data_IF_168830977619
#
_entry.id   IF_168830977619
#
_cell.length_a   1.000
_cell.length_b   1.000
_cell.length_c   1.000
_cell.angle_alpha   90.00
_cell.angle_beta   90.00
_cell.angle_gamma   90.00
#
_symmetry.space_group_name_H-M   'P 1'
#
loop_
_entity.id
_entity.type
_entity.pdbx_description
1 polymer ?
#
# COMPACT_ATOMS: atom_id res chain seq x y z
N UNK A 1 -39.04 57.60 -4.46
CA UNK A 1 -38.80 56.25 -5.04
C UNK A 1 -37.44 56.56 -5.14
N UNK A 2 -36.52 55.65 -4.89
CA UNK A 2 -35.53 54.71 -5.69
C UNK A 2 -34.30 54.96 -6.65
N UNK A 3 -33.12 54.41 -6.40
CA UNK A 3 -32.76 53.16 -5.66
C UNK A 3 -31.33 53.28 -5.04
N UNK A 4 -31.09 54.03 -3.92
CA UNK A 4 -29.46 53.48 -3.72
C UNK A 4 -29.19 52.10 -4.20
N UNK A 5 -28.67 51.59 -5.07
CA UNK A 5 -27.48 50.31 -4.96
C UNK A 5 -26.10 50.00 -4.19
N UNK A 6 -26.34 49.90 -2.83
CA UNK A 6 -25.59 49.26 -1.93
C UNK A 6 -25.33 47.59 -2.60
N UNK A 7 -24.21 47.71 -3.23
CA UNK A 7 -23.40 46.39 -3.23
C UNK A 7 -22.83 46.34 -2.09
N UNK A 8 -23.38 45.27 -1.34
CA UNK A 8 -22.79 44.91 -0.04
C UNK A 8 -21.97 43.82 -0.11
N UNK A 9 -20.67 44.84 0.20
CA UNK A 9 -19.11 43.76 0.45
C UNK A 9 -19.30 42.38 1.45
N UNK A 10 -19.71 41.57 0.81
CA UNK A 10 -19.73 40.38 1.18
C UNK A 10 -18.19 40.22 1.32
N UNK A 11 -17.54 40.82 2.00
CA UNK A 11 -16.15 40.68 2.60
C UNK A 11 -15.91 38.90 1.97
N UNK A 12 -14.78 38.59 2.10
CA UNK A 12 -14.35 37.21 1.71
C UNK A 12 -14.00 36.67 3.16
N UNK A 13 -14.55 35.40 3.30
CA UNK A 13 -13.80 34.53 4.49
C UNK A 13 -12.50 35.01 4.30
N UNK A 14 -11.59 35.28 4.68
CA UNK A 14 -10.22 35.19 4.82
C UNK A 14 -10.12 33.95 6.06
N UNK A 15 -9.64 33.26 5.27
CA UNK A 15 -9.36 31.85 5.82
C UNK A 15 -7.92 32.57 6.35
N UNK A 16 -7.36 32.27 7.68
CA UNK A 16 -6.79 32.96 8.42
C UNK A 16 -5.31 32.01 7.78
N UNK A 17 -4.52 32.40 6.48
CA UNK A 17 -3.81 31.63 5.58
C UNK A 17 -2.37 31.93 6.21
N UNK A 18 -2.12 32.15 7.22
CA UNK A 18 -0.86 32.13 8.30
C UNK A 18 -0.69 31.24 8.74
N UNK A 19 0.57 30.19 8.88
CA UNK A 19 1.35 29.29 9.87
C UNK A 19 0.65 28.28 9.21
N UNK A 20 0.22 27.06 10.52
CA UNK A 20 -0.19 25.94 10.76
C UNK A 20 -1.63 25.82 9.64
N UNK A 21 -2.23 27.07 10.20
CA UNK A 21 -3.78 26.78 9.08
C UNK A 21 -3.85 26.89 7.71
N UNK A 22 -2.82 28.01 7.44
CA UNK A 22 -2.33 28.18 5.78
C UNK A 22 -1.97 26.50 4.66
N UNK A 23 -0.85 26.10 5.96
CA UNK A 23 -0.06 25.08 5.41
C UNK A 23 -1.60 23.56 5.02
N UNK A 24 -2.14 23.79 6.65
CA UNK A 24 -2.42 22.16 6.35
C UNK A 24 -3.85 22.53 5.64
N UNK A 25 -4.30 23.29 4.53
CA UNK A 25 -5.19 23.81 3.78
C UNK A 25 -4.82 24.19 2.17
N UNK A 26 -3.31 23.90 2.26
CA UNK A 26 -3.03 24.45 0.61
C UNK A 26 -3.66 23.77 -0.41
N UNK A 27 -3.50 22.38 -0.51
CA UNK A 27 -4.00 21.43 -1.26
C UNK A 27 -5.65 21.33 -1.16
N UNK A 28 -6.38 22.15 -0.47
CA UNK A 28 -7.73 22.63 -0.86
C UNK A 28 -8.18 23.12 -1.71
N UNK A 29 -8.99 22.32 -2.55
CA UNK A 29 -9.75 23.07 -3.63
C UNK A 29 -10.73 24.30 -3.24
N UNK A 30 -10.89 25.74 -3.57
CA UNK A 30 -11.37 26.81 -3.58
C UNK A 30 -12.93 26.30 -3.84
N UNK A 31 -13.21 25.50 -4.53
CA UNK A 31 -14.74 24.91 -4.92
C UNK A 31 -14.92 23.88 -3.41
N UNK A 32 -14.38 23.29 -3.12
CA UNK A 32 -14.50 22.33 -1.65
C UNK A 32 -14.66 23.64 -0.56
N UNK A 33 -13.74 24.19 -0.56
CA UNK A 33 -13.65 25.29 0.46
C UNK A 33 -14.35 26.13 0.76
N UNK A 34 -15.62 26.91 -0.48
CA UNK A 34 -16.68 27.64 -0.45
C UNK A 34 -17.94 26.29 0.34
N UNK A 35 -17.86 25.00 0.55
CA UNK A 35 -18.57 24.73 1.70
C UNK A 35 -18.80 24.42 2.64
N UNK A 36 -17.39 25.16 3.01
CA UNK A 36 -17.51 24.94 4.75
C UNK A 36 -17.31 26.96 5.46
N UNK A 37 -17.32 26.81 6.66
CA UNK A 37 -17.30 28.42 7.52
C UNK A 37 -16.29 28.54 7.61
N UNK A 38 -15.49 29.42 7.88
CA UNK A 38 -13.63 29.29 8.20
C UNK A 38 -13.41 29.21 9.76
N UNK A 39 -14.85 29.51 10.32
CA UNK A 39 -14.49 28.86 12.11
C UNK A 39 -14.81 27.07 11.91
N UNK A 40 -15.35 26.79 10.99
CA UNK A 40 -15.31 25.36 10.88
C UNK A 40 -13.95 24.82 10.64
N UNK A 41 -13.22 25.38 9.73
CA UNK A 41 -12.18 24.94 9.00
C UNK A 41 -11.20 25.17 9.78
N UNK A 42 -11.28 26.20 10.94
CA UNK A 42 -10.33 26.39 11.97
C UNK A 42 -10.58 25.52 12.96
N UNK A 43 -11.53 25.31 12.97
CA UNK A 43 -11.70 24.03 14.50
C UNK A 43 -11.37 22.60 13.72
N UNK A 44 -11.51 22.41 12.69
CA UNK A 44 -10.74 20.89 12.52
C UNK A 44 -9.46 20.82 12.62
N UNK A 45 -9.09 22.14 12.00
CA UNK A 45 -7.36 22.09 11.88
C UNK A 45 -6.64 21.95 13.27
N UNK A 46 -7.50 22.46 14.14
CA UNK A 46 -6.92 22.64 15.25
C UNK A 46 -7.64 21.10 16.38
N UNK A 47 -8.65 20.88 15.75
CA UNK A 47 -8.75 19.51 16.27
C UNK A 47 -7.91 18.32 15.77
N UNK A 48 -7.32 18.43 14.74
CA UNK A 48 -6.59 17.70 14.22
C UNK A 48 -5.12 17.75 14.76
N UNK A 49 -4.80 18.73 14.96
CA UNK A 49 -3.94 19.38 15.63
C UNK A 49 -3.57 18.58 17.18
N UNK A 50 -4.80 18.82 17.37
CA UNK A 50 -4.65 18.08 19.24
C UNK A 50 -5.03 16.82 19.21
N UNK A 51 -5.06 16.19 17.85
CA UNK A 51 -5.36 14.45 17.71
C UNK A 51 -3.43 14.06 17.52
N UNK A 52 -3.00 14.93 16.90
CA UNK A 52 -1.47 14.60 17.00
C UNK A 52 -0.15 15.49 17.91
N UNK A 53 -0.97 15.88 18.45
CA UNK A 53 -0.23 16.84 19.73
C UNK A 53 0.66 15.68 20.52
N UNK A 54 0.66 14.32 20.60
CA UNK A 54 1.22 13.33 21.23
C UNK A 54 1.41 11.94 21.02
N UNK A 55 2.30 11.69 20.20
CA UNK A 55 2.87 10.34 19.67
C UNK A 55 3.73 9.96 19.15
N UNK A 56 3.99 8.19 19.90
CA UNK A 56 5.44 7.92 19.56
C UNK A 56 5.58 7.67 18.11
N UNK A 57 7.01 7.71 17.45
CA UNK A 57 7.14 6.96 16.31
C UNK A 57 7.00 5.63 15.97
N UNK A 58 6.45 5.15 14.82
CA UNK A 58 6.26 3.90 14.41
C UNK A 58 4.30 3.45 14.73
N UNK A 59 3.91 4.84 15.27
CA UNK A 59 2.47 4.45 15.69
C UNK A 59 1.28 5.65 14.79
N UNK A 60 0.22 5.01 14.67
CA UNK A 60 -0.85 5.79 14.42
C UNK A 60 -1.51 6.54 15.31
N UNK A 61 -1.61 7.80 15.62
CA UNK A 61 -3.41 7.99 16.29
C UNK A 61 -4.00 8.51 15.07
N UNK A 62 -5.22 7.30 15.93
CA UNK A 62 -6.63 7.69 14.95
C UNK A 62 -7.89 8.25 15.86
N UNK A 63 -8.78 9.11 15.58
CA UNK A 63 -9.61 9.94 16.27
C UNK A 63 -10.71 10.11 15.15
N UNK A 64 -11.74 10.07 15.51
CA UNK A 64 -13.36 10.07 15.19
C UNK A 64 -13.60 12.02 16.05
N UNK A 65 -14.37 12.73 15.02
CA UNK A 65 -15.03 13.79 15.31
C UNK A 65 -16.49 13.90 14.78
N UNK A 66 -17.41 14.08 15.62
CA UNK A 66 -18.57 14.02 14.76
C UNK A 66 -19.27 15.48 14.17
N UNK A 67 -19.22 16.04 13.75
CA UNK A 67 -19.95 17.18 13.14
C UNK A 67 -21.45 17.30 12.54
N UNK A 68 -22.53 17.28 13.36
CA UNK A 68 -23.64 16.94 12.84
C UNK A 68 -24.23 15.74 12.30
N UNK A 69 -24.52 15.78 10.97
CA UNK A 69 -24.42 13.94 10.00
C UNK A 69 -23.25 13.91 9.52
N UNK A 70 -21.98 14.45 9.77
CA UNK A 70 -20.83 13.77 9.21
C UNK A 70 -19.88 13.20 10.47
N UNK A 71 -18.91 12.57 10.29
CA UNK A 71 -18.03 12.09 11.14
C UNK A 71 -16.72 13.15 10.32
N UNK A 72 -15.56 12.70 10.88
CA UNK A 72 -14.41 13.35 10.40
C UNK A 72 -13.23 12.41 11.23
N UNK A 73 -12.72 11.47 10.40
CA UNK A 73 -11.79 10.63 10.79
C UNK A 73 -9.89 11.79 10.91
N UNK A 74 -9.74 11.82 11.89
CA UNK A 74 -8.45 12.41 11.82
C UNK A 74 -7.00 11.05 12.10
N UNK A 75 -6.46 11.03 11.39
CA UNK A 75 -5.12 10.39 11.12
C UNK A 75 -4.10 10.87 11.18
N UNK A 76 -2.98 10.57 12.24
CA UNK A 76 -1.62 11.08 12.21
C UNK A 76 -0.85 10.01 12.21
N UNK A 77 -0.16 9.95 11.24
CA UNK A 77 0.83 8.86 10.88
C UNK A 77 1.95 9.42 10.24
N UNK A 78 3.37 8.25 10.53
CA UNK A 78 4.41 8.46 9.98
C UNK A 78 4.29 8.63 7.97
N UNK A 79 4.99 9.14 7.61
CA UNK A 79 4.87 9.47 5.48
C UNK A 79 4.99 7.99 5.47
N UNK A 80 4.33 7.32 4.53
CA UNK A 80 4.89 6.37 3.74
C UNK A 80 3.91 6.04 2.36
N UNK A 81 4.59 5.01 1.36
CA UNK A 81 3.49 5.41 0.40
C UNK A 81 2.17 4.13 0.92
N UNK A 82 1.39 4.57 -0.31
CA UNK A 82 -0.09 3.70 -0.12
C UNK A 82 -0.62 4.12 0.85
N UNK A 83 -0.64 5.24 1.64
CA UNK A 83 -1.39 5.54 2.83
C UNK A 83 -2.93 5.62 2.52
N UNK A 84 -2.95 6.90 1.67
CA UNK A 84 -4.32 7.55 1.59
C UNK A 84 -5.10 6.32 0.92
N UNK A 85 -5.04 5.49 -0.05
CA UNK A 85 -5.20 4.59 -1.17
C UNK A 85 -6.12 3.44 0.07
N UNK A 86 -4.87 3.18 1.04
CA UNK A 86 -5.54 2.26 1.95
C UNK A 86 -6.50 2.25 3.01
N UNK A 87 -6.86 3.45 3.52
CA UNK A 87 -7.33 4.29 4.26
C UNK A 87 -8.67 4.21 3.38
N UNK A 88 -8.55 5.18 2.17
CA UNK A 88 -9.72 4.88 1.36
C UNK A 88 -10.64 3.76 1.29
N UNK A 89 -9.80 2.27 0.94
CA UNK A 89 -10.15 1.04 0.81
C UNK A 89 -10.39 0.58 2.24
N UNK A 90 -10.27 0.55 3.34
CA UNK A 90 -10.41 0.15 4.09
C UNK A 90 -12.16 0.82 4.54
N UNK A 91 -11.88 2.15 4.76
CA UNK A 91 -13.13 3.15 4.85
C UNK A 91 -15.03 2.75 3.60
N UNK A 92 -14.00 2.52 2.46
CA UNK A 92 -15.14 1.74 1.90
C UNK A 92 -15.37 0.48 1.85
N UNK A 93 -14.51 -0.56 2.56
CA UNK A 93 -14.66 -2.08 2.74
C UNK A 93 -15.98 -2.04 4.19
N UNK A 94 -15.84 -0.73 5.01
CA UNK A 94 -16.29 -0.42 5.93
C UNK A 94 -18.17 0.27 5.72
N UNK A 95 -18.03 0.20 4.43
CA UNK A 95 -19.29 0.94 3.94
C UNK A 95 -19.37 2.64 4.47
N UNK A 96 -18.57 3.06 4.51
CA UNK A 96 -18.41 4.61 4.97
C UNK A 96 -18.17 5.60 3.75
N UNK A 97 -19.10 6.30 3.29
CA UNK A 97 -19.25 7.34 2.30
C UNK A 97 -18.43 8.01 2.33
N UNK A 98 -17.33 8.46 1.66
CA UNK A 98 -16.17 9.46 1.68
C UNK A 98 -16.72 11.07 0.86
N UNK A 99 -16.99 12.12 1.46
CA UNK A 99 -16.81 13.48 1.50
C UNK A 99 -15.64 14.10 0.96
N UNK A 100 -14.71 14.18 1.37
CA UNK A 100 -13.71 14.82 1.48
C UNK A 100 -12.68 14.13 2.00
N UNK A 101 -11.38 14.00 1.64
CA UNK A 101 -10.08 13.50 2.07
C UNK A 101 -9.09 14.93 1.74
N UNK A 102 -8.41 15.30 3.04
CA UNK A 102 -7.69 16.22 3.00
C UNK A 102 -6.34 15.45 3.42
N UNK A 103 -4.90 15.63 2.75
CA UNK A 103 -4.02 14.83 3.34
C UNK A 103 -2.36 15.84 3.04
N UNK A 104 -2.84 16.92 3.98
CA UNK A 104 -1.04 17.71 4.10
C UNK A 104 -0.24 16.80 4.77
N UNK A 105 0.92 16.74 4.19
CA UNK A 105 2.47 16.50 4.60
C UNK A 105 3.29 17.53 5.65
N UNK A 106 3.98 17.17 6.34
CA UNK A 106 4.45 18.32 7.46
C UNK A 106 5.70 17.52 8.01
N UNK A 107 6.86 18.44 8.04
CA UNK A 107 8.05 18.45 8.94
C UNK A 107 7.97 18.30 10.04
N UNK A 108 7.96 17.66 11.08
CA UNK A 108 7.32 17.87 12.51
C UNK A 108 8.78 17.00 13.31
N UNK A 109 8.74 18.41 14.49
CA UNK A 109 9.58 17.54 15.40
C UNK A 109 9.33 17.46 16.98
N UNK A 110 9.34 16.28 17.56
CA UNK A 110 8.68 16.02 18.61
C UNK A 110 10.10 15.15 19.31
N UNK A 111 9.34 15.41 20.83
CA UNK A 111 10.09 15.17 22.15
C UNK A 111 10.44 13.68 22.12
N UNK A 112 11.79 13.06 22.14
CA UNK A 112 12.19 11.72 21.96
C UNK A 112 11.45 10.64 22.99
N UNK A 113 11.57 11.44 23.92
CA UNK A 113 10.69 10.49 25.67
C UNK A 113 9.06 10.66 25.27
N UNK A 114 8.54 11.66 25.60
CA UNK A 114 7.04 11.80 25.43
C UNK A 114 6.37 11.89 24.23
N UNK A 115 7.17 11.79 23.35
CA UNK A 115 5.96 11.76 21.55
C UNK A 115 5.48 13.29 21.47
N UNK A 116 5.83 14.05 22.25
CA UNK A 116 5.19 15.61 22.06
C UNK A 116 5.79 16.46 21.08
N UNK A 117 4.52 17.10 20.36
CA UNK A 117 4.93 17.70 19.03
C UNK A 117 5.47 19.20 19.65
N UNK A 118 7.29 19.66 19.03
CA UNK A 118 7.83 20.44 19.82
C UNK A 118 7.40 21.94 18.39
N UNK A 119 7.56 21.43 17.39
CA UNK A 119 7.43 21.89 15.94
C UNK A 119 6.74 21.18 14.96
N UNK A 120 6.72 22.06 14.26
CA UNK A 120 5.63 21.69 12.88
C UNK A 120 5.78 22.67 11.73
N UNK A 121 6.56 22.52 10.54
CA UNK A 121 7.07 23.10 9.60
C UNK A 121 6.35 22.09 8.31
N UNK A 122 5.74 23.61 7.33
CA UNK A 122 5.50 22.76 6.12
C UNK A 122 6.37 21.68 5.30
N UNK A 123 6.22 20.99 4.48
CA UNK A 123 7.64 20.51 3.66
C UNK A 123 7.78 21.29 2.28
N UNK A 124 9.14 21.62 2.36
CA UNK A 124 9.42 22.67 1.32
C UNK A 124 9.18 21.94 -0.07
N UNK A 125 8.80 22.91 -0.89
CA UNK A 125 8.33 23.08 -1.98
C UNK A 125 9.29 22.77 -3.37
N UNK A 126 10.56 22.93 -3.26
CA UNK A 126 11.85 22.82 -3.64
C UNK A 126 12.21 20.76 -3.72
N UNK A 127 11.51 20.14 -2.72
CA UNK A 127 11.20 18.66 -2.77
C UNK A 127 10.30 18.60 -3.67
N UNK A 128 10.14 17.46 -4.74
CA UNK A 128 9.65 17.59 -5.77
C UNK A 128 8.58 16.41 -5.28
N UNK A 129 7.67 16.49 -4.36
CA UNK A 129 6.97 15.21 -3.80
C UNK A 129 5.58 15.11 -4.54
N UNK A 130 5.22 14.40 -5.18
CA UNK A 130 4.05 14.01 -5.23
C UNK A 130 3.82 13.03 -4.27
N UNK A 131 2.30 13.29 -3.73
CA UNK A 131 1.62 12.29 -2.62
C UNK A 131 1.78 10.75 -2.85
N UNK A 132 1.68 10.58 -4.03
CA UNK A 132 1.87 9.51 -4.57
C UNK A 132 3.30 8.88 -4.55
N UNK A 133 4.18 9.36 -4.61
CA UNK A 133 5.60 8.73 -5.10
C UNK A 133 6.91 9.00 -4.15
N UNK A 134 6.08 9.34 -2.73
CA UNK A 134 6.67 8.62 -1.44
C UNK A 134 7.71 7.70 -1.36
N UNK A 135 7.96 6.59 -2.56
CA UNK A 135 8.34 5.27 -2.14
C UNK A 135 9.84 5.41 -2.88
N UNK A 136 10.24 6.58 -2.58
CA UNK A 136 11.59 7.07 -3.41
C UNK A 136 12.56 8.13 -2.59
N UNK A 137 12.04 8.14 -0.94
CA UNK A 137 13.35 9.71 -0.21
C UNK A 137 14.09 8.48 0.79
N UNK A 138 15.31 9.20 0.94
CA UNK A 138 16.03 8.78 2.26
C UNK A 138 15.07 9.28 3.38
N UNK A 139 15.22 8.79 4.43
CA UNK A 139 14.80 9.45 6.02
C UNK A 139 15.68 10.67 6.01
N UNK A 140 14.66 11.90 5.53
CA UNK A 140 15.39 13.17 5.78
C UNK A 140 15.63 13.41 7.83
N UNK A 141 15.47 12.55 8.46
CA UNK A 141 15.18 12.77 9.79
C UNK A 141 16.77 12.95 10.24
N UNK A 142 17.80 12.64 9.06
CA UNK A 142 19.21 12.86 9.78
C UNK A 142 19.42 14.74 9.45
N UNK A 143 19.18 15.57 8.57
CA UNK A 143 19.39 16.33 7.94
C UNK A 143 18.71 17.93 8.67
N UNK A 144 17.98 17.36 9.84
CA UNK A 144 17.22 18.79 10.57
C UNK A 144 16.80 18.53 11.88
N UNK A 145 17.52 17.37 12.67
CA UNK A 145 17.41 16.93 13.81
C UNK A 145 18.71 18.38 14.56
N UNK A 146 17.97 18.87 15.21
CA UNK A 146 19.15 19.93 16.12
C UNK A 146 18.39 19.67 17.57
N UNK A 147 19.79 18.58 18.56
CA UNK A 147 19.36 18.43 19.93
C UNK A 147 18.89 17.29 20.08
N UNK A 148 17.67 17.41 21.12
CA UNK A 148 16.83 15.66 21.94
C UNK A 148 15.58 15.73 20.92
N UNK A 149 15.57 16.20 19.90
CA UNK A 149 14.25 16.03 19.22
C UNK A 149 14.46 15.43 17.72
N UNK A 150 13.41 14.74 17.61
CA UNK A 150 13.72 13.73 16.33
C UNK A 150 12.47 14.44 15.14
N UNK A 151 13.16 14.77 14.11
CA UNK A 151 12.21 15.28 13.12
C UNK A 151 12.31 14.40 11.81
N UNK A 152 11.00 14.04 11.78
CA UNK A 152 10.79 13.40 10.41
C UNK A 152 9.16 13.70 9.68
N UNK A 153 8.90 13.16 8.79
CA UNK A 153 7.48 13.89 7.69
C UNK A 153 6.62 12.67 8.62
N UNK A 154 5.40 13.24 8.30
CA UNK A 154 4.16 13.02 9.17
C UNK A 154 3.18 13.21 8.08
N UNK A 155 2.76 12.14 7.51
CA UNK A 155 0.98 12.16 6.70
C UNK A 155 -0.01 12.44 8.03
N UNK A 156 -0.49 13.60 7.51
CA UNK A 156 -1.81 14.08 8.67
C UNK A 156 -3.00 13.85 7.95
N UNK A 157 -3.88 12.92 7.64
CA UNK A 157 -5.21 12.66 7.00
C UNK A 157 -6.26 12.95 7.64
N UNK A 158 -7.19 13.85 6.87
CA UNK A 158 -8.57 13.97 7.37
C UNK A 158 -9.28 13.62 6.64
N UNK A 159 -10.46 12.81 6.91
CA UNK A 159 -11.36 12.45 6.07
C UNK A 159 -12.84 12.62 6.27
N UNK A 160 -13.33 13.11 5.45
CA UNK A 160 -14.96 13.64 6.21
C UNK A 160 -15.94 12.50 5.40
N UNK A 161 -16.67 11.59 6.38
CA UNK A 161 -17.57 10.69 6.11
C UNK A 161 -19.05 10.78 6.65
N UNK A 162 -20.16 10.50 5.82
CA UNK A 162 -21.46 10.51 6.86
C UNK A 162 -21.40 9.80 8.14
N UNK A 163 -22.05 10.24 9.12
CA UNK A 163 -22.27 10.06 10.05
C UNK A 163 -21.95 8.55 10.51
N UNK A 164 -20.79 8.58 11.33
CA UNK A 164 -20.64 7.33 11.91
C UNK A 164 -21.32 6.60 13.35
N UNK A 165 -22.26 5.57 13.21
CA UNK A 165 -23.05 4.96 14.28
C UNK A 165 -22.10 4.90 15.33
N UNK A 166 -21.72 5.56 16.85
CA UNK A 166 -21.27 5.41 18.33
C UNK A 166 -20.19 4.31 18.25
N UNK A 167 -20.73 2.90 18.15
CA UNK A 167 -20.98 1.93 18.07
C UNK A 167 -20.25 1.24 17.08
N UNK A 168 -20.07 1.90 16.02
CA UNK A 168 -19.27 1.19 14.64
C UNK A 168 -18.34 2.21 15.09
N UNK A 169 -17.88 3.41 15.49
CA UNK A 169 -16.25 4.27 15.56
C UNK A 169 -14.86 3.54 16.22
N UNK A 170 -15.38 2.37 17.01
CA UNK A 170 -14.85 1.52 17.51
C UNK A 170 -13.93 0.42 16.83
N UNK A 171 -14.51 -0.11 15.50
CA UNK A 171 -14.37 -1.06 14.37
C UNK A 171 -14.07 -0.48 13.66
N UNK A 172 -14.42 1.12 13.44
CA UNK A 172 -13.95 1.74 11.71
C UNK A 172 -12.22 1.77 12.98
N UNK A 173 -12.24 2.87 14.03
CA UNK A 173 -10.66 2.86 13.80
C UNK A 173 -9.56 1.92 14.22
N UNK A 174 -10.28 0.79 14.73
CA UNK A 174 -9.25 -0.50 15.01
C UNK A 174 -8.93 -0.87 13.44
N UNK A 175 -10.10 -0.80 12.50
CA UNK A 175 -9.86 -1.30 10.95
C UNK A 175 -9.00 -0.29 10.38
N UNK A 176 -8.63 0.80 10.65
CA UNK A 176 -7.74 1.70 10.21
C UNK A 176 -6.36 1.71 10.92
N UNK A 177 -6.29 1.31 12.00
CA UNK A 177 -4.57 0.70 12.67
C UNK A 177 -4.61 -0.36 12.11
N UNK A 178 -5.22 -1.56 11.98
CA UNK A 178 -4.62 -2.90 11.09
C UNK A 178 -4.26 -2.31 9.69
N UNK A 179 -5.08 -1.18 9.31
CA UNK A 179 -4.49 -1.25 7.46
C UNK A 179 -3.27 -0.29 7.41
N UNK A 180 -3.31 0.52 8.43
CA UNK A 180 -1.88 1.46 8.61
C UNK A 180 -0.75 1.05 9.10
N UNK A 181 -0.73 -0.44 9.75
CA UNK A 181 -0.38 -1.70 10.64
C UNK A 181 0.55 -2.46 9.10
N UNK A 182 -0.12 -2.93 8.63
CA UNK A 182 -0.19 -3.52 7.24
C UNK A 182 0.58 -2.51 6.26
N UNK A 183 0.58 -1.28 6.04
CA UNK A 183 1.28 -0.35 4.83
C UNK A 183 2.76 -0.65 5.82
N UNK A 184 2.83 -0.52 6.74
CA UNK A 184 4.09 -0.08 7.17
C UNK A 184 4.82 -1.06 7.48
N UNK A 185 4.39 -2.54 7.74
CA UNK A 185 5.23 -3.51 7.26
C UNK A 185 5.41 -4.38 6.22
N UNK A 186 4.70 -3.78 5.29
CA UNK A 186 4.96 -3.91 3.63
C UNK A 186 6.19 -3.01 3.28
N UNK A 187 6.09 -1.45 3.59
CA UNK A 187 7.14 -0.63 3.20
C UNK A 187 8.64 -0.86 3.91
N UNK A 188 8.81 -1.38 5.63
CA UNK A 188 10.34 -1.50 5.95
C UNK A 188 10.21 -2.95 5.92
N UNK A 189 9.79 -4.16 4.96
CA UNK A 189 10.18 -4.96 4.74
C UNK A 189 10.43 -5.14 3.18
N UNK A 190 9.61 -4.17 2.69
CA UNK A 190 10.14 -4.23 1.02
C UNK A 190 11.56 -4.52 0.77
N UNK A 191 12.66 -4.09 1.48
CA UNK A 191 14.26 -4.09 0.43
C UNK A 191 14.84 -5.40 1.35
N UNK A 192 14.29 -5.91 2.03
CA UNK A 192 14.03 -7.87 2.33
C UNK A 192 13.87 -8.33 1.35
N UNK A 193 12.88 -8.10 1.26
CA UNK A 193 11.51 -8.48 0.28
C UNK A 193 12.39 -8.95 -1.31
N UNK A 194 12.83 -7.95 -1.98
CA UNK A 194 13.56 -7.78 -2.95
C UNK A 194 14.85 -8.63 -2.43
N UNK A 195 15.74 -8.27 -1.87
CA UNK A 195 16.70 -9.20 -1.42
C UNK A 195 16.68 -11.03 -1.65
N UNK A 196 15.31 -11.19 -1.21
CA UNK A 196 15.11 -12.48 -1.38
C UNK A 196 14.56 -12.99 -2.38
N UNK A 197 13.95 -12.14 -3.53
CA UNK A 197 13.32 -12.58 -4.73
C UNK A 197 15.08 -12.44 -5.54
N UNK A 198 15.73 -11.74 -5.01
CA UNK A 198 17.55 -11.80 -5.87
C UNK A 198 18.47 -13.09 -5.19
N UNK A 199 18.34 -13.54 -4.24
CA UNK A 199 18.93 -14.33 -3.35
C UNK A 199 18.25 -15.75 -3.61
N UNK A 200 17.01 -15.84 -4.08
CA UNK A 200 16.24 -17.58 -5.37
C UNK A 200 16.73 -17.01 -6.44
N UNK A 201 16.56 -16.01 -7.16
CA UNK A 201 17.16 -15.69 -8.71
C UNK A 201 18.58 -16.39 -8.51
N UNK A 202 19.36 -16.09 -7.71
CA UNK A 202 20.95 -16.38 -7.49
C UNK A 202 20.96 -18.39 -7.34
N UNK A 203 19.81 -18.42 -6.84
CA UNK A 203 20.28 -20.07 -5.56
C UNK A 203 19.90 -21.01 -6.74
N UNK A 204 19.00 -20.72 -8.20
CA UNK A 204 18.48 -21.71 -8.71
C UNK A 204 19.90 -21.63 -10.05
N UNK A 205 20.82 -21.17 -10.06
CA UNK A 205 22.21 -20.94 -10.44
C UNK A 205 22.92 -22.54 -9.97
N UNK A 206 22.55 -22.63 -8.67
CA UNK A 206 23.34 -23.65 -8.13
C UNK A 206 22.86 -24.97 -8.22
N UNK A 207 21.64 -24.94 -9.04
CA UNK A 207 20.93 -26.34 -8.63
C UNK A 207 21.14 -27.13 -9.41
N UNK A 208 21.47 -28.61 -9.48
CA UNK A 208 22.15 -29.43 -9.99
C UNK A 208 21.21 -30.01 -11.09
N UNK A 209 22.03 -30.57 -11.87
CA UNK A 209 20.87 -30.59 -13.30
C UNK A 209 20.03 -29.77 -13.89
N UNK A 210 20.51 -28.39 -13.99
CA UNK A 210 19.79 -27.25 -14.31
C UNK A 210 19.25 -27.22 -15.82
N UNK A 211 19.58 -28.44 -16.58
CA UNK A 211 19.17 -28.81 -17.96
C UNK A 211 17.85 -29.69 -17.84
N UNK A 212 17.30 -30.03 -16.63
CA UNK A 212 16.66 -31.27 -16.83
C UNK A 212 15.17 -30.75 -16.14
N UNK A 213 15.36 -28.94 -15.66
CA UNK A 213 14.10 -28.34 -14.96
C UNK A 213 13.61 -27.29 -16.00
N UNK A 214 12.47 -27.69 -16.85
CA UNK A 214 11.78 -27.11 -17.59
C UNK A 214 11.40 -25.57 -17.27
N UNK A 215 12.14 -24.43 -17.86
CA UNK A 215 11.67 -23.39 -18.00
C UNK A 215 12.38 -22.25 -16.91
N UNK A 216 13.58 -22.89 -16.17
CA UNK A 216 14.34 -22.39 -15.34
C UNK A 216 14.89 -21.31 -15.66
N UNK A 217 15.65 -20.86 -16.57
CA UNK A 217 15.73 -19.60 -16.88
C UNK A 217 14.70 -18.55 -16.90
N UNK A 218 13.43 -18.95 -17.60
CA UNK A 218 12.26 -17.99 -17.21
C UNK A 218 11.99 -17.85 -16.57
N UNK A 219 12.07 -18.38 -15.00
CA UNK A 219 12.10 -18.47 -13.82
C UNK A 219 12.94 -17.65 -12.99
N UNK A 220 14.29 -17.66 -13.25
CA UNK A 220 15.02 -16.55 -13.28
C UNK A 220 14.91 -15.23 -13.76
N UNK A 221 14.69 -15.04 -14.56
CA UNK A 221 14.17 -13.70 -15.11
C UNK A 221 13.05 -13.14 -14.62
N UNK A 222 11.87 -13.65 -14.30
CA UNK A 222 11.11 -13.43 -13.99
C UNK A 222 11.15 -12.69 -12.34
N UNK A 223 12.16 -13.53 -11.65
CA UNK A 223 12.56 -13.05 -10.38
C UNK A 223 13.03 -11.83 -10.22
N UNK A 224 14.08 -12.01 -11.70
CA UNK A 224 15.00 -10.17 -11.72
C UNK A 224 13.76 -9.12 -11.99
N UNK A 225 13.06 -9.51 -13.18
CA UNK A 225 12.00 -8.50 -13.61
C UNK A 225 11.06 -7.73 -12.40
N UNK A 226 10.27 -9.00 -11.54
CA UNK A 226 9.74 -8.52 -10.36
C UNK A 226 10.57 -7.42 -9.71
N UNK A 227 11.71 -7.74 -9.35
CA UNK A 227 12.52 -6.87 -8.51
C UNK A 227 13.11 -5.55 -9.03
N UNK A 228 13.21 -5.24 -10.74
CA UNK A 228 13.68 -3.88 -11.15
C UNK A 228 12.47 -3.19 -11.17
N UNK A 229 11.36 -2.76 -10.86
CA UNK A 229 10.45 -2.13 -10.40
C UNK A 229 9.22 -2.30 -10.58
N UNK A 230 9.29 -3.66 -11.30
CA UNK A 230 8.06 -4.28 -12.45
C UNK A 230 6.97 -4.64 -11.22
N UNK A 231 7.17 -5.23 -9.82
CA UNK A 231 6.05 -5.48 -8.79
C UNK A 231 6.49 -4.83 -7.47
N UNK A 232 5.11 -4.51 -7.24
CA UNK A 232 5.00 -4.08 -5.70
C UNK A 232 5.17 -5.42 -4.50
N UNK A 233 6.16 -5.65 -3.87
CA UNK A 233 6.39 -6.39 -2.97
C UNK A 233 5.24 -6.28 -1.31
N UNK A 234 4.27 -6.70 -1.38
CA UNK A 234 4.02 -6.70 -0.11
C UNK A 234 3.49 -7.85 1.04
N UNK A 235 4.39 -9.02 0.77
CA UNK A 235 4.41 -9.87 1.57
C UNK A 235 5.28 -11.20 1.03
N UNK A 236 6.18 -11.83 1.53
CA UNK A 236 6.83 -13.12 1.18
C UNK A 236 6.77 -14.10 2.73
N UNK A 237 6.67 -15.51 2.11
CA UNK A 237 6.80 -16.26 2.96
C UNK A 237 7.69 -17.57 2.48
N UNK A 238 8.45 -18.85 3.10
CA UNK A 238 9.29 -19.55 2.55
C UNK A 238 8.28 -21.23 3.48
N UNK A 239 8.33 -21.92 2.45
CA UNK A 239 7.49 -22.89 2.49
C UNK A 239 8.81 -24.16 2.34
N UNK A 240 8.94 -25.55 3.80
CA UNK A 240 9.41 -26.54 2.94
C UNK A 240 8.51 -27.51 2.52
N UNK A 241 8.88 -28.26 1.63
CA UNK A 241 8.04 -29.34 0.53
C UNK A 241 8.32 -30.59 1.92
N UNK A 242 7.81 -30.96 2.51
CA UNK A 242 7.65 -32.31 3.16
C UNK A 242 6.56 -33.23 2.46
N UNK A 243 7.44 -34.70 2.79
CA UNK A 243 6.08 -36.22 2.48
C UNK A 243 5.50 -36.38 4.09
N UNK A 244 4.73 -36.16 4.21
CA UNK A 244 3.79 -36.42 5.48
C UNK A 244 2.48 -37.99 4.50
N UNK A 245 2.68 -38.89 5.34
CA UNK A 245 1.74 -40.23 4.80
C UNK A 245 1.76 -40.76 3.53
N UNK A 246 2.85 -40.28 2.19
CA UNK A 246 2.74 -40.40 1.49
C UNK A 246 2.39 -39.31 0.28
N UNK A 247 1.51 -38.11 1.36
CA UNK A 247 1.26 -36.89 0.62
C UNK A 247 2.42 -36.24 0.40
N UNK A 248 2.06 -35.40 -0.32
CA UNK A 248 3.68 -33.61 -0.48
C UNK A 248 2.52 -32.86 0.43
N UNK A 249 3.20 -32.13 1.21
CA UNK A 249 2.46 -30.82 1.80
C UNK A 249 3.77 -29.95 2.30
N UNK A 250 3.09 -28.66 2.08
CA UNK A 250 4.31 -27.56 2.17
C UNK A 250 4.05 -27.02 3.95
N UNK A 251 4.95 -27.19 4.40
CA UNK A 251 5.15 -26.59 5.63
C UNK A 251 5.71 -25.02 6.16
N UNK A 252 4.64 -24.41 6.73
CA UNK A 252 5.43 -23.02 6.86
C UNK A 252 6.93 -22.80 7.52
N UNK A 253 7.98 -22.44 7.32
CA UNK A 253 9.22 -22.01 7.41
C UNK A 253 8.63 -20.76 8.74
N UNK A 254 8.26 -20.83 9.74
CA UNK A 254 7.52 -19.95 10.80
C UNK A 254 8.27 -18.59 10.91
N UNK A 255 9.48 -18.61 10.61
CA UNK A 255 10.35 -17.24 10.80
C UNK A 255 11.12 -16.44 9.51
N UNK A 256 10.31 -16.71 8.49
CA UNK A 256 10.41 -16.43 6.75
C UNK A 256 9.44 -15.09 6.20
N UNK A 257 8.45 -15.21 7.54
CA UNK A 257 7.46 -13.84 7.25
C UNK A 257 7.72 -13.15 6.79
N UNK A 258 7.78 -11.37 6.26
CA UNK A 258 7.91 -10.73 5.36
C UNK A 258 6.84 -9.82 4.86
N UNK A 259 6.81 -8.20 5.64
CA UNK A 259 5.44 -7.42 4.95
C UNK A 259 4.14 -7.86 5.54
N UNK A 260 3.30 -8.17 4.80
CA UNK A 260 1.87 -8.44 5.33
C UNK A 260 1.87 -9.62 5.74
N UNK A 261 2.61 -10.85 5.71
CA UNK A 261 3.06 -12.53 5.85
C UNK A 261 3.84 -12.15 7.30
N UNK A 262 4.10 -10.73 7.74
CA UNK A 262 4.95 -11.62 9.11
C UNK A 262 3.93 -12.13 9.94
N UNK A 263 4.59 -12.82 11.18
CA UNK A 263 3.60 -13.73 12.10
C UNK A 263 2.80 -12.28 13.11
N UNK A 264 1.72 -13.12 13.37
CA UNK A 264 0.95 -12.15 13.54
C UNK A 264 0.39 -11.04 13.08
N UNK A 265 0.19 -10.68 11.88
CA UNK A 265 -0.79 -10.10 10.33
C UNK A 265 -1.98 -10.52 10.03
N UNK A 266 -1.86 -12.22 9.92
CA UNK A 266 -2.76 -12.77 9.66
C UNK A 266 -2.47 -14.31 10.43
N UNK A 267 -3.95 -14.64 11.27
CA UNK A 267 -4.27 -15.24 11.91
C UNK A 267 -4.71 -17.03 11.00
N UNK A 268 -3.57 -16.96 9.99
CA UNK A 268 -3.97 -18.30 9.32
C UNK A 268 -2.83 -19.31 10.44
N UNK A 269 -3.83 -20.06 11.08
CA UNK A 269 -3.35 -21.66 12.42
C UNK A 269 -3.24 -22.68 11.43
N UNK A 270 -2.69 -22.52 10.34
CA UNK A 270 -2.72 -23.88 9.39
C UNK A 270 -0.64 -24.48 8.70
N UNK A 271 -0.33 -24.46 10.21
CA UNK A 271 1.42 -25.07 9.81
C UNK A 271 1.33 -25.72 8.26
N UNK A 272 0.27 -25.96 7.72
CA UNK A 272 0.63 -27.40 6.28
C UNK A 272 -0.68 -27.18 5.62
N UNK A 273 -0.46 -27.00 4.54
CA UNK A 273 -1.56 -26.90 3.61
C UNK A 273 -1.33 -27.94 2.18
N UNK A 274 -2.08 -28.52 1.73
CA UNK A 274 -1.32 -29.54 0.57
C UNK A 274 -1.20 -28.57 -0.69
N UNK A 275 -0.41 -29.70 -1.40
CA UNK A 275 0.57 -28.87 -2.71
C UNK A 275 -0.47 -28.12 -3.47
N UNK A 276 -0.13 -27.22 -3.77
CA UNK A 276 -1.17 -26.71 -4.89
C UNK A 276 -1.24 -27.37 -6.61
N UNK A 277 -1.55 -27.50 -7.32
CA UNK A 277 -1.78 -28.31 -8.70
C UNK A 277 -0.53 -28.11 -9.67
N UNK A 278 -0.65 -26.43 -8.99
CA UNK A 278 1.09 -25.92 -9.84
C UNK A 278 2.16 -26.90 -9.83
N UNK A 279 2.34 -26.81 -8.90
CA UNK A 279 3.62 -27.25 -7.69
C UNK A 279 3.52 -29.16 -8.09
N UNK A 280 2.35 -29.89 -8.42
CA UNK A 280 2.42 -31.02 -8.38
C UNK A 280 2.87 -31.54 -9.80
N UNK A 281 2.43 -30.53 -10.99
CA UNK A 281 2.30 -30.47 -12.53
C UNK A 281 3.84 -30.41 -12.56
N UNK A 282 5.16 -29.44 -11.88
CA UNK A 282 6.88 -29.20 -11.79
C UNK A 282 7.34 -30.51 -11.58
N UNK A 283 6.88 -31.26 -10.30
CA UNK A 283 7.39 -32.53 -9.94
C UNK A 283 6.97 -33.83 -10.95
N UNK A 284 5.54 -34.04 -12.05
CA UNK A 284 5.51 -34.56 -12.07
C UNK A 284 6.66 -35.37 -13.39
N UNK A 285 7.31 -34.15 -13.66
CA UNK A 285 8.20 -34.58 -14.66
C UNK A 285 9.19 -35.54 -14.53
N UNK A 286 9.90 -36.71 -15.33
CA UNK A 286 10.30 -37.85 -14.47
C UNK A 286 11.99 -37.45 -14.25
N UNK A 287 12.47 -36.93 -12.60
CA UNK A 287 13.48 -37.09 -12.50
C UNK A 287 14.09 -38.16 -12.46
N UNK A 288 15.26 -38.43 -12.87
CA UNK A 288 15.87 -39.78 -12.43
C UNK A 288 17.25 -39.46 -11.60
N UNK A 289 16.72 -39.78 -10.54
CA UNK A 289 17.99 -40.03 -9.29
C UNK A 289 19.28 -40.63 -9.12
N UNK A 290 20.16 -39.64 -9.04
CA UNK A 290 21.27 -40.97 -9.11
C UNK A 290 21.50 -41.62 -7.54
N UNK A 291 21.51 -42.97 -7.58
CA UNK A 291 22.00 -43.80 -6.37
C UNK A 291 22.63 -43.04 -4.93
N UNK A 292 22.23 -43.24 -3.60
CA UNK A 292 22.84 -42.55 -2.82
C UNK A 292 24.05 -43.00 -2.37
N UNK A 293 24.83 -43.07 -2.97
CA UNK A 293 26.62 -42.98 -1.87
C UNK A 293 26.74 -42.45 -0.94
N UNK A 294 26.79 -42.83 0.51
CA UNK A 294 26.40 -42.14 1.53
C UNK A 294 27.31 -40.86 2.03
N UNK A 295 26.65 -40.13 1.82
CA UNK A 295 27.15 -38.92 2.98
C UNK A 295 26.33 -37.86 3.24
N UNK A 296 26.45 -36.59 3.88
CA UNK A 296 25.44 -36.55 4.60
C UNK A 296 24.14 -35.42 4.30
N UNK A 297 22.85 -35.39 4.85
CA UNK A 297 21.74 -35.10 3.83
C UNK A 297 21.29 -33.86 3.02
N UNK A 298 21.32 -34.22 2.12
CA UNK A 298 20.79 -33.12 1.13
C UNK A 298 19.45 -32.52 1.14
N UNK A 299 19.48 -31.29 1.12
CA UNK A 299 18.19 -30.49 1.42
C UNK A 299 17.06 -29.76 0.67
N UNK A 300 16.14 -30.40 0.65
CA UNK A 300 14.65 -29.58 0.19
C UNK A 300 14.66 -29.35 -1.59
N UNK A 301 14.05 -29.67 -2.02
CA UNK A 301 13.15 -29.05 -3.36
C UNK A 301 11.98 -28.11 -3.02
N UNK A 302 12.29 -26.55 -3.55
CA UNK A 302 11.45 -25.46 -2.69
C UNK A 302 10.59 -25.73 -4.10
N UNK A 303 9.24 -25.08 -3.40
CA UNK A 303 8.06 -24.76 -4.50
C UNK A 303 7.70 -23.89 -4.21
N UNK A 304 7.33 -22.76 -5.18
CA UNK A 304 6.54 -21.32 -5.08
C UNK A 304 5.08 -21.66 -4.95
N UNK A 305 4.41 -21.09 -4.04
CA UNK A 305 2.83 -20.26 -4.36
C UNK A 305 2.79 -18.94 -4.15
N UNK A 306 2.40 -18.25 -5.51
CA UNK A 306 1.93 -16.99 -5.50
C UNK A 306 0.81 -16.49 -5.50
N UNK A 307 0.27 -15.97 -4.28
CA UNK A 307 -1.44 -15.76 -4.44
C UNK A 307 -1.50 -14.30 -4.90
N UNK A 308 -1.56 -14.27 -6.53
CA UNK A 308 -1.76 -12.92 -7.14
C UNK A 308 -3.32 -12.90 -7.21
N UNK A 309 -3.58 -11.39 -6.09
CA UNK A 309 -5.01 -10.70 -5.91
C UNK A 309 -5.08 -9.93 -7.26
N UNK A 310 -5.72 -10.36 -8.55
CA UNK A 310 -5.84 -9.73 -9.56
C UNK A 310 -6.54 -8.02 -9.09
N UNK A 311 -6.50 -7.32 -9.10
CA UNK A 311 -6.91 -5.84 -9.36
C UNK A 311 -7.73 -5.62 -10.48
N UNK A 312 -8.56 -5.81 -11.08
CA UNK A 312 -9.65 -5.17 -12.13
C UNK A 312 -9.25 -4.43 -13.19
N UNK A 313 -8.49 -4.98 -14.45
CA UNK A 313 -8.91 -4.45 -15.51
C UNK A 313 -9.56 -5.39 -16.69
N UNK A 314 -10.68 -4.71 -16.82
CA UNK A 314 -11.72 -5.26 -18.42
C UNK A 314 -11.02 -5.52 -19.54
N UNK A 315 -10.73 -6.37 -20.39
CA UNK A 315 -10.30 -6.93 -21.68
C UNK A 315 -11.25 -6.83 -22.82
N UNK A 316 -10.09 -5.77 -23.57
CA UNK A 316 -10.53 -5.25 -24.95
C UNK A 316 -10.10 -6.73 -25.61
N UNK A 317 -11.07 -7.13 -26.22
CA UNK A 317 -10.70 -8.79 -26.96
C UNK A 317 -10.37 -7.95 -28.33
N UNK A 318 -9.00 -8.59 -29.24
CA UNK A 318 -8.93 -8.98 -29.96
C UNK A 318 -8.65 -10.21 -30.43
N UNK A 319 -9.51 -11.19 -31.08
CA UNK A 319 -8.78 -12.50 -31.71
C UNK A 319 -8.93 -12.02 -32.66
N UNK A 320 -7.37 -12.76 -33.46
CA UNK A 320 -7.04 -12.93 -34.86
C UNK A 320 -6.93 -14.32 -34.83
N UNK A 321 -8.32 -15.10 -35.77
CA UNK A 321 -8.23 -15.90 -36.28
C UNK A 321 -7.90 -16.27 -37.57
N UNK A 322 -7.07 -16.77 -38.22
CA UNK A 322 -6.92 -16.99 -39.01
C UNK A 322 -7.59 -17.97 -40.23
N UNK A 323 -8.65 -17.43 -41.00
CA UNK A 323 -9.17 -18.63 -42.06
C UNK A 323 -8.71 -18.09 -43.48
N UNK A 324 -8.37 -19.35 -44.02
CA UNK A 324 -8.05 -19.42 -45.67
C UNK A 324 -8.99 -18.85 -46.84
N UNK A 325 -8.63 -17.80 -47.59
CA UNK A 325 -9.49 -17.60 -48.55
C UNK A 325 -9.57 -18.52 -49.77
N UNK A 326 -10.76 -19.80 -49.81
CA UNK A 326 -10.55 -19.74 -51.58
C UNK A 326 -11.23 -19.20 -51.88
N UNK A 327 -11.32 -18.74 -53.76
CA UNK A 327 -11.35 -17.81 -54.51
C UNK A 327 -13.03 -18.34 -55.32
N UNK A 328 -14.25 -17.13 -55.02
CA UNK A 328 -14.89 -17.18 -56.17
C UNK A 328 -14.95 -15.95 -56.94
N UNK A 329 -14.78 -16.02 -58.19
CA UNK A 329 -15.53 -14.38 -59.00
C UNK A 329 -17.22 -14.71 -59.01
N UNK A 330 -17.22 -12.90 -59.15
CA UNK A 330 -18.43 -13.25 -59.65
C UNK A 330 -18.40 -11.42 -60.82
N UNK A 331 -18.70 -11.36 -61.62
CA UNK A 331 -19.24 -10.33 -62.89
C UNK A 331 -19.57 -9.29 -62.77
N UNK A 332 -19.07 -8.33 -62.71
CA UNK A 332 -19.86 -6.81 -63.04
C UNK A 332 -19.71 -6.46 -64.46
N UNK A 333 -20.97 -6.57 -65.13
CA UNK A 333 -21.76 -6.24 -66.10
C UNK A 333 -22.20 -4.39 -65.80
N UNK A 334 -21.68 -3.44 -66.79
CA UNK A 334 -22.33 -1.93 -66.66
C UNK A 334 -23.32 -1.70 -67.56
N UNK A 335 -24.41 -0.95 -67.60
CA UNK A 335 -25.05 -0.46 -69.03
C UNK A 335 -25.67 1.35 -68.25
N UNK A 336 -25.93 2.08 -69.13
CA UNK A 336 -25.70 3.77 -68.36
C UNK A 336 -26.79 4.50 -67.96
#
# INVERSE_FOLDING_TARGET
MSSGSSVEDRSKPAVVREGFFGDYYEHLAEEDARGYAAEQLTSRAAAHREAGQSRKPGTANVRIANEGDRSILYIVTDDMPFLVDSVNAELVRQNCAIRLVMHPLFVVSRDHLTGDLSDIARVPSNIGISSGDTAAMPNIAHLIAQGDNVSHMESWIAVEVDRVADDFQKELVDGIHRVLNDVRAAVEDWPKMRTKALELASSLDKVAHPEDIAELRQAQDLLRWLDNGNFTFLGYREYDLITENGEDVLELREASGLGLLRAGTTRTKSSTSPMPDAGRRARSVPWSSPKPTRGPPFTALRTWTTSVSKASMLPVTSTVSAASSASSQRARTPVP
#
